data_IF_978218015633
#
_entry.id   IF_978218015633
#
_cell.length_a   1.000
_cell.length_b   1.000
_cell.length_c   1.000
_cell.angle_alpha   90.00
_cell.angle_beta   90.00
_cell.angle_gamma   90.00
#
_symmetry.space_group_name_H-M   'P 1'
#
loop_
_entity.id
_entity.type
_entity.pdbx_description
1 polymer ?
#
# COMPACT_ATOMS: atom_id res chain seq x y z
N UNK A 1 -7.75 -2.09 -18.53
CA UNK A 1 -6.82 -1.67 -17.89
C UNK A 1 -6.15 -3.43 -17.62
N UNK A 2 -4.69 -3.27 -18.23
CA UNK A 2 -4.10 -4.85 -17.78
C UNK A 2 -3.84 -4.75 -16.06
N UNK A 3 -5.01 -5.81 -16.14
CA UNK A 3 -5.09 -6.42 -14.30
C UNK A 3 -3.43 -7.02 -14.09
N UNK A 4 -2.87 -5.71 -13.60
CA UNK A 4 -1.40 -5.91 -13.47
C UNK A 4 -1.56 -6.99 -12.09
N UNK A 5 -1.28 -8.36 -11.83
CA UNK A 5 -1.44 -9.41 -10.62
C UNK A 5 -1.32 -8.71 -9.29
N UNK A 6 0.07 -7.67 -9.45
CA UNK A 6 0.50 -7.56 -8.14
C UNK A 6 0.58 -5.86 -8.60
N UNK A 7 0.50 -5.06 -7.19
CA UNK A 7 0.53 -3.54 -7.14
C UNK A 7 1.81 -3.32 -6.43
N UNK A 8 2.02 -2.15 -6.55
CA UNK A 8 3.42 -2.24 -5.88
C UNK A 8 4.15 -1.07 -5.16
N UNK A 9 4.29 -0.86 -3.91
CA UNK A 9 4.02 0.21 -2.64
C UNK A 9 5.45 0.08 -2.23
N UNK A 10 5.93 1.43 -2.88
CA UNK A 10 7.62 1.51 -2.12
C UNK A 10 7.42 2.43 -0.96
N UNK A 11 6.77 2.62 0.00
CA UNK A 11 6.17 3.34 1.32
C UNK A 11 6.44 2.53 2.07
N UNK A 12 7.26 2.31 2.95
CA UNK A 12 7.66 1.58 4.20
C UNK A 12 6.01 1.69 5.05
N UNK A 13 6.10 2.45 5.70
CA UNK A 13 4.93 2.85 5.90
C UNK A 13 3.27 2.56 5.78
N UNK A 14 3.17 2.49 4.40
CA UNK A 14 2.21 2.05 3.69
C UNK A 14 1.82 0.80 3.77
N UNK A 15 2.84 0.02 3.50
CA UNK A 15 3.03 -1.16 3.29
C UNK A 15 2.87 -2.04 4.68
N UNK A 16 3.24 -1.64 5.67
CA UNK A 16 2.88 -2.24 7.01
C UNK A 16 1.41 -1.82 7.37
N UNK A 17 1.14 -0.40 6.69
CA UNK A 17 -0.65 -0.34 7.29
C UNK A 17 -1.15 -0.83 6.38
N UNK A 18 -1.18 -1.63 5.12
CA UNK A 18 -2.14 -2.54 4.56
C UNK A 18 -1.86 -3.81 5.04
N UNK A 19 -0.43 -4.28 5.60
CA UNK A 19 -0.43 -5.36 6.70
C UNK A 19 -0.63 -5.39 7.54
N UNK A 20 -1.30 -4.38 7.71
CA UNK A 20 -1.84 -4.01 9.58
C UNK A 20 -3.19 -4.60 9.35
N UNK A 21 -3.70 -4.24 8.11
CA UNK A 21 -5.57 -4.16 7.51
C UNK A 21 -5.35 -6.03 7.08
N UNK A 22 -4.63 -6.31 7.13
CA UNK A 22 -4.25 -8.10 7.01
C UNK A 22 -3.82 -8.50 5.33
N UNK A 23 -3.44 -7.56 4.82
CA UNK A 23 -2.96 -7.94 3.09
C UNK A 23 -1.55 -8.26 3.17
N UNK A 24 -1.10 -9.25 2.77
CA UNK A 24 0.66 -10.27 2.62
C UNK A 24 0.81 -9.31 1.65
N UNK A 25 2.38 -9.11 1.43
CA UNK A 25 3.03 -8.95 0.71
C UNK A 25 4.53 -9.85 0.88
N UNK A 26 4.82 -9.44 -0.34
CA UNK A 26 6.04 -9.42 -0.95
C UNK A 26 6.87 -8.76 -1.02
N UNK A 27 8.44 -8.64 -0.36
CA UNK A 27 9.45 -7.74 -0.57
C UNK A 27 10.42 -8.18 -1.56
N UNK A 28 11.01 -7.49 -2.34
CA UNK A 28 11.70 -7.68 -3.06
C UNK A 28 12.99 -5.78 -2.96
N UNK A 29 14.58 -6.84 -3.31
CA UNK A 29 15.33 -5.61 -2.65
C UNK A 29 15.34 -5.07 -1.71
N UNK A 30 16.15 -4.29 -1.34
CA UNK A 30 16.91 -3.33 -0.05
C UNK A 30 17.30 -2.00 0.04
N UNK A 31 16.94 -1.26 1.40
CA UNK A 31 17.35 0.00 1.56
C UNK A 31 16.17 0.78 0.84
N UNK A 32 16.39 1.75 -0.40
CA UNK A 32 15.93 2.74 -1.20
C UNK A 32 15.13 2.07 -1.95
N UNK A 33 15.57 0.94 -2.63
CA UNK A 33 14.95 0.57 -3.84
C UNK A 33 14.27 -0.92 -3.28
N UNK A 34 13.57 -0.87 -2.20
CA UNK A 34 12.66 -1.67 -1.43
C UNK A 34 11.27 -1.71 -2.14
N UNK A 35 10.83 -2.82 -3.13
CA UNK A 35 9.47 -2.56 -3.04
C UNK A 35 8.57 -4.00 -2.51
N UNK A 36 7.43 -3.24 -2.08
CA UNK A 36 6.67 -4.22 -1.23
C UNK A 36 5.49 -4.21 -2.45
N UNK A 37 5.31 -5.49 -2.61
CA UNK A 37 3.91 -6.02 -3.81
C UNK A 37 2.92 -7.17 -3.06
N UNK A 38 1.96 -6.42 -3.76
CA UNK A 38 0.50 -6.60 -3.13
C UNK A 38 -0.55 -7.23 -4.15
N UNK A 39 -0.99 -8.22 -3.64
CA UNK A 39 -2.25 -9.09 -4.53
C UNK A 39 -3.06 -7.93 -5.37
N UNK A 40 -3.34 -7.78 -6.25
CA UNK A 40 -3.96 -6.22 -6.95
C UNK A 40 -5.68 -7.02 -7.33
N UNK A 41 -6.11 -7.01 -5.84
CA UNK A 41 -7.68 -7.39 -6.23
C UNK A 41 -8.67 -6.14 -5.71
N UNK A 42 -9.77 -6.15 -5.90
CA UNK A 42 -11.06 -5.33 -5.70
C UNK A 42 -11.10 -4.76 -4.15
N UNK A 43 -11.06 -5.88 -3.45
CA UNK A 43 -11.42 -5.12 -1.81
C UNK A 43 -9.90 -4.36 -1.41
N UNK A 44 -8.44 -4.91 -1.73
CA UNK A 44 -7.25 -4.05 -1.91
C UNK A 44 -7.29 -2.99 -2.01
N UNK A 45 -7.98 -2.78 -3.46
CA UNK A 45 -8.15 -1.01 -3.86
C UNK A 45 -8.79 -0.84 -3.22
N UNK A 46 -9.67 -1.46 -2.48
CA UNK A 46 -10.78 -0.34 -2.01
C UNK A 46 -10.34 -0.28 -0.93
N UNK A 47 -9.70 -0.92 -0.15
CA UNK A 47 -9.04 -0.59 1.34
C UNK A 47 -7.83 0.53 1.26
N UNK A 48 -6.93 0.36 -0.02
CA UNK A 48 -5.86 1.17 -0.72
C UNK A 48 -6.72 2.63 -0.77
N UNK A 49 -7.30 2.84 -1.38
CA UNK A 49 -8.13 4.19 -1.41
C UNK A 49 -8.68 4.25 -0.15
N UNK A 50 -9.70 3.77 0.81
CA UNK A 50 -10.24 4.74 1.83
C UNK A 50 -8.97 5.03 2.69
N UNK A 51 -7.87 3.89 3.08
CA UNK A 51 -6.26 4.65 3.98
C UNK A 51 -5.79 6.09 3.34
N UNK A 52 -5.95 6.41 1.86
CA UNK A 52 -5.40 7.22 0.97
C UNK A 52 -6.88 8.76 1.46
N UNK A 53 -7.90 8.24 1.39
CA UNK A 53 -8.82 9.48 1.36
C UNK A 53 -8.84 9.92 3.21
N UNK A 54 -8.87 8.51 3.90
CA UNK A 54 -8.21 9.15 5.57
C UNK A 54 -7.26 9.78 5.92
N UNK A 55 -5.88 9.38 4.76
CA UNK A 55 -4.90 10.37 5.09
C UNK A 55 -5.02 11.83 4.57
N UNK A 56 -6.02 11.87 3.91
CA UNK A 56 -6.26 13.34 2.89
C UNK A 56 -6.91 14.37 4.07
N UNK A 57 -7.94 13.08 4.93
CA UNK A 57 -8.68 14.21 5.82
C UNK A 57 -7.71 14.43 7.04
N UNK A 58 -6.96 13.74 7.64
CA UNK A 58 -6.25 13.75 8.71
C UNK A 58 -5.11 13.69 8.88
N UNK A 59 -4.04 13.62 7.60
CA UNK A 59 -2.72 13.39 7.82
C UNK A 59 -2.54 15.09 7.62
N UNK A 60 -2.92 15.46 7.48
CA UNK A 60 -2.58 17.26 7.90
C UNK A 60 -2.00 17.69 8.66
N UNK A 61 -2.32 17.20 9.85
CA UNK A 61 -1.49 17.66 11.31
C UNK A 61 -0.09 17.01 12.06
N UNK A 62 0.68 17.37 10.65
CA UNK A 62 2.19 17.33 10.60
C UNK A 62 2.88 18.30 10.04
N UNK A 63 2.92 19.80 10.30
CA UNK A 63 4.05 21.03 10.25
C UNK A 63 5.11 20.60 11.34
#
# INVERSE_FOLDING_TARGET
MENKEYYNIRKKYLAEGMAFLGYKYFKEGYGKDTIYKFKNTKEFNTALTGLMELKKRVGQFLE
#
